data_IF_447970915254
#
_entry.id   IF_447970915254
#
_cell.length_a   1.000
_cell.length_b   1.000
_cell.length_c   1.000
_cell.angle_alpha   90.00
_cell.angle_beta   90.00
_cell.angle_gamma   90.00
#
_symmetry.space_group_name_H-M   'P 1'
#
loop_
_entity.id
_entity.type
_entity.pdbx_description
1 polymer ?
#
# COMPACT_ATOMS: atom_id res chain seq x y z
N UNK A 1 -12.22 21.41 -28.39
CA UNK A 1 -11.42 22.70 -28.64
C UNK A 1 -10.12 22.33 -28.94
N UNK A 2 -9.38 21.96 -29.85
CA UNK A 2 -8.04 22.16 -30.32
C UNK A 2 -7.56 23.11 -29.90
N UNK A 3 -6.52 22.92 -28.62
CA UNK A 3 -5.56 24.22 -28.86
C UNK A 3 -4.19 23.67 -29.23
N UNK A 4 -3.38 24.90 -29.49
CA UNK A 4 -2.09 24.54 -30.63
C UNK A 4 -1.30 23.70 -29.44
N UNK A 5 -1.77 23.42 -28.08
CA UNK A 5 -1.11 22.78 -27.44
C UNK A 5 -1.54 20.99 -26.99
N UNK A 6 -2.31 20.51 -27.72
CA UNK A 6 -3.14 19.31 -28.21
C UNK A 6 -2.27 18.47 -28.68
N UNK A 7 -1.43 17.32 -27.90
CA UNK A 7 -0.66 16.56 -28.49
C UNK A 7 -1.94 15.37 -29.06
N UNK A 8 -2.78 15.28 -28.98
CA UNK A 8 -3.76 13.81 -29.45
C UNK A 8 -4.79 14.43 -30.21
N UNK A 9 -4.39 14.02 -31.31
CA UNK A 9 -5.38 13.50 -32.80
C UNK A 9 -6.65 13.40 -32.70
N UNK A 10 -7.39 12.78 -31.52
CA UNK A 10 -8.83 12.15 -31.43
C UNK A 10 -9.41 12.42 -29.95
N UNK A 11 -9.40 13.56 -29.17
CA UNK A 11 -9.67 13.29 -27.87
C UNK A 11 -11.46 13.60 -27.84
N UNK A 12 -12.40 13.05 -27.77
CA UNK A 12 -13.70 12.85 -27.75
C UNK A 12 -14.40 14.25 -26.92
N UNK A 13 -15.20 15.14 -27.57
CA UNK A 13 -15.95 15.99 -26.70
C UNK A 13 -16.12 15.87 -25.32
N UNK A 14 -16.32 16.30 -23.94
CA UNK A 14 -16.38 16.19 -22.82
C UNK A 14 -15.41 14.72 -21.81
N UNK A 15 -14.39 14.39 -22.62
CA UNK A 15 -13.50 13.79 -22.08
C UNK A 15 -12.69 14.24 -21.20
N UNK A 16 -12.52 13.93 -19.61
CA UNK A 16 -11.37 14.49 -18.93
C UNK A 16 -10.00 14.21 -19.76
N UNK A 17 -9.15 15.14 -19.60
CA UNK A 17 -7.95 15.74 -20.17
C UNK A 17 -6.79 15.93 -19.36
N UNK A 18 -5.86 15.71 -20.14
CA UNK A 18 -4.44 15.64 -19.00
C UNK A 18 -3.99 17.16 -19.36
N UNK A 19 -2.93 17.65 -19.11
CA UNK A 19 -2.36 19.38 -19.65
C UNK A 19 -1.86 19.49 -20.56
N UNK A 20 -1.72 17.79 -21.57
CA UNK A 20 -1.95 18.04 -23.08
C UNK A 20 -2.67 18.04 -23.80
N UNK A 21 -4.24 17.64 -23.37
CA UNK A 21 -5.31 17.92 -23.82
C UNK A 21 -5.88 16.58 -24.45
N UNK A 22 -4.38 15.11 -23.97
CA UNK A 22 -4.87 13.76 -24.17
C UNK A 22 -6.12 13.43 -23.11
N UNK A 23 -6.74 12.72 -24.14
CA UNK A 23 -7.76 11.86 -22.84
C UNK A 23 -7.36 11.24 -21.97
N UNK A 24 -7.20 11.25 -20.52
CA UNK A 24 -6.87 10.30 -19.19
C UNK A 24 -7.83 9.13 -20.05
N UNK A 25 -7.44 8.24 -20.53
CA UNK A 25 -7.92 7.08 -20.58
C UNK A 25 -7.94 6.06 -19.16
N UNK A 26 -8.81 6.21 -18.59
CA UNK A 26 -9.08 5.15 -17.39
C UNK A 26 -9.53 4.31 -18.04
N UNK A 27 -8.29 3.09 -18.49
CA UNK A 27 -8.21 2.35 -18.96
C UNK A 27 -9.19 1.05 -18.69
N UNK A 28 -9.99 1.51 -17.65
CA UNK A 28 -10.95 0.54 -16.79
C UNK A 28 -12.29 0.74 -17.49
N UNK A 29 -12.96 -0.66 -17.53
CA UNK A 29 -14.46 -0.44 -17.34
C UNK A 29 -15.33 0.98 -17.03
N UNK A 30 -16.05 1.13 -18.22
CA UNK A 30 -16.79 2.25 -18.07
C UNK A 30 -17.89 3.09 -16.68
N UNK A 31 -17.64 1.83 -15.75
CA UNK A 31 -18.45 1.26 -14.68
C UNK A 31 -17.39 2.08 -13.15
N UNK A 32 -16.37 2.11 -13.32
CA UNK A 32 -15.80 3.09 -11.97
C UNK A 32 -15.80 4.72 -12.49
N UNK A 33 -16.32 4.96 -11.04
CA UNK A 33 -16.28 6.06 -10.89
C UNK A 33 -14.99 6.48 -9.51
N UNK A 34 -14.20 7.61 -9.74
CA UNK A 34 -13.14 7.80 -8.95
C UNK A 34 -14.27 8.81 -7.95
N UNK A 35 -13.82 8.25 -6.73
CA UNK A 35 -14.59 8.55 -5.39
C UNK A 35 -13.25 8.68 -4.61
N UNK A 36 -12.25 8.71 -4.37
CA UNK A 36 -10.92 9.20 -3.40
C UNK A 36 -9.71 8.95 -4.51
N UNK A 37 -8.74 10.30 -4.44
CA UNK A 37 -7.37 10.00 -4.76
C UNK A 37 -6.23 10.50 -4.03
N UNK A 38 -5.14 10.42 -4.18
CA UNK A 38 -3.95 10.95 -4.05
C UNK A 38 -2.88 11.21 -4.82
N UNK A 39 -2.88 11.99 -5.66
CA UNK A 39 -1.70 12.29 -6.89
C UNK A 39 -0.51 13.12 -6.35
N UNK A 40 0.07 13.27 -5.06
CA UNK A 40 0.84 13.24 -4.51
C UNK A 40 1.53 14.94 -5.38
N UNK A 41 0.77 15.86 -5.26
CA UNK A 41 0.87 16.95 -6.39
C UNK A 41 1.40 17.89 -5.21
N UNK A 42 1.67 18.27 -3.89
CA UNK A 42 1.98 18.89 -3.00
C UNK A 42 3.46 18.70 -2.86
N UNK A 43 4.79 19.61 -2.95
CA UNK A 43 6.17 19.20 -2.63
C UNK A 43 6.34 19.41 -1.11
N UNK A 44 6.90 18.23 -0.67
CA UNK A 44 7.69 18.69 0.97
C UNK A 44 6.31 17.36 1.79
N UNK A 45 6.21 17.91 3.06
CA UNK A 45 5.89 16.86 4.18
C UNK A 45 4.14 16.62 3.50
N UNK A 46 4.15 15.17 3.90
CA UNK A 46 2.84 14.27 3.11
C UNK A 46 1.48 15.11 3.73
N UNK A 47 0.50 15.21 3.16
CA UNK A 47 -0.57 15.55 3.62
C UNK A 47 -1.43 15.07 4.74
N UNK A 48 -1.15 15.58 5.90
CA UNK A 48 -1.53 14.81 7.64
C UNK A 48 -3.02 14.77 7.16
N UNK A 49 -4.16 15.50 6.45
CA UNK A 49 -5.32 15.81 6.34
C UNK A 49 -6.02 14.52 5.32
N UNK A 50 -5.07 13.64 4.40
CA UNK A 50 -5.30 12.25 4.01
C UNK A 50 -4.96 11.06 4.81
N UNK A 51 -3.37 10.87 5.14
CA UNK A 51 -2.82 10.13 5.90
C UNK A 51 -2.39 10.14 7.21
N UNK A 52 -2.18 9.24 7.94
CA UNK A 52 -1.67 9.20 9.47
C UNK A 52 -0.42 8.31 9.50
N UNK A 53 0.83 8.49 9.68
CA UNK A 53 1.94 8.03 10.04
C UNK A 53 1.79 7.13 11.47
N UNK A 54 1.72 5.84 11.14
CA UNK A 54 1.76 4.94 12.29
C UNK A 54 3.07 4.85 12.56
N UNK A 55 3.40 4.93 14.27
CA UNK A 55 4.20 5.35 14.63
C UNK A 55 4.74 4.48 15.68
N UNK A 56 3.92 4.46 16.61
CA UNK A 56 3.93 3.93 18.11
C UNK A 56 3.95 1.72 17.82
N UNK A 57 5.09 1.25 18.10
CA UNK A 57 5.38 -0.06 18.19
C UNK A 57 4.39 -1.07 18.71
N UNK A 58 3.23 -1.81 17.67
CA UNK A 58 2.01 -2.66 18.52
C UNK A 58 2.57 -3.72 19.61
N UNK A 59 4.12 -4.18 19.20
CA UNK A 59 4.13 -5.14 20.03
C UNK A 59 5.53 -4.94 21.28
N UNK A 60 5.02 -4.57 22.12
CA UNK A 60 5.83 -4.11 22.84
C UNK A 60 7.36 -3.55 22.98
N UNK A 61 7.07 -2.24 22.31
CA UNK A 61 8.39 -1.79 21.65
C UNK A 61 8.91 -1.94 20.16
N UNK A 62 8.19 -3.25 19.50
CA UNK A 62 9.07 -3.87 18.27
C UNK A 62 7.81 -3.95 17.20
N UNK A 63 7.82 -3.86 16.28
CA UNK A 63 6.89 -4.50 14.72
C UNK A 63 7.03 -6.03 15.31
N UNK A 64 5.93 -6.51 14.04
CA UNK A 64 5.60 -7.69 14.17
C UNK A 64 6.62 -8.42 13.31
N UNK A 65 6.21 -9.63 13.11
CA UNK A 65 7.28 -10.43 12.02
C UNK A 65 8.60 -10.33 12.05
N UNK A 66 9.11 -9.73 13.56
CA UNK A 66 10.69 -9.82 13.76
C UNK A 66 11.20 -8.31 12.65
N UNK A 67 10.88 -7.57 12.37
CA UNK A 67 10.79 -6.05 11.42
C UNK A 67 11.89 -5.73 12.32
N UNK A 68 13.05 -4.89 11.90
CA UNK A 68 14.07 -4.18 12.15
C UNK A 68 13.68 -2.72 12.59
N UNK A 69 12.99 -2.25 11.73
CA UNK A 69 13.01 -0.35 11.70
C UNK A 69 11.82 -0.05 12.83
N UNK A 70 12.30 1.19 13.26
CA UNK A 70 11.12 1.80 13.69
C UNK A 70 10.58 2.88 12.43
N UNK A 71 9.07 2.84 12.61
CA UNK A 71 8.68 3.84 11.46
C UNK A 71 8.23 5.05 12.27
N UNK A 72 8.65 6.57 11.54
CA UNK A 72 8.61 7.57 12.19
C UNK A 72 7.55 8.73 11.25
N UNK A 73 6.91 9.81 11.44
CA UNK A 73 6.60 10.47 10.86
C UNK A 73 7.38 11.98 9.70
N UNK A 74 8.85 11.58 10.63
CA UNK A 74 9.61 12.61 10.26
C UNK A 74 9.59 12.74 8.30
N UNK A 75 10.03 13.83 7.88
CA UNK A 75 10.42 14.03 6.49
C UNK A 75 11.62 13.49 6.16
N UNK A 76 12.72 12.96 6.61
CA UNK A 76 13.58 11.96 6.08
C UNK A 76 12.76 10.28 5.61
N UNK A 77 11.50 9.92 6.44
CA UNK A 77 11.53 8.64 5.57
C UNK A 77 10.03 8.82 5.09
N UNK A 78 9.43 10.00 5.02
CA UNK A 78 8.19 9.97 4.13
C UNK A 78 7.71 11.46 3.78
N UNK A 79 8.32 11.35 2.43
CA UNK A 79 7.82 13.34 1.63
C UNK A 79 7.38 12.78 0.89
N UNK A 80 6.74 13.65 -0.19
CA UNK A 80 6.59 14.31 -1.76
C UNK A 80 7.62 15.12 -2.70
N UNK A 81 8.26 14.36 -3.35
CA UNK A 81 8.89 15.29 -4.30
C UNK A 81 8.47 14.79 -5.76
N UNK A 82 9.08 15.78 -6.64
CA UNK A 82 8.97 15.73 -8.41
C UNK A 82 7.47 14.77 -8.22
N UNK A 83 5.96 15.03 -7.76
CA UNK A 83 4.47 14.36 -7.83
C UNK A 83 4.58 13.13 -7.55
N UNK A 84 5.63 12.69 -6.54
CA UNK A 84 6.06 11.32 -6.31
C UNK A 84 5.64 11.24 -4.24
N UNK A 85 5.21 10.39 -4.08
CA UNK A 85 5.70 10.21 -2.74
C UNK A 85 6.90 8.91 -2.41
N UNK A 86 7.49 9.67 -1.93
CA UNK A 86 9.08 8.63 -1.60
C UNK A 86 8.71 8.27 0.14
N UNK A 87 8.46 6.91 0.08
CA UNK A 87 8.70 5.88 1.28
C UNK A 87 10.34 5.63 1.89
N UNK A 88 10.97 5.86 2.66
CA UNK A 88 12.71 5.45 2.63
C UNK A 88 12.66 5.10 3.75
N UNK A 89 13.35 3.70 3.75
CA UNK A 89 13.99 3.33 4.55
C UNK A 89 15.30 3.53 4.75
N UNK A 90 15.85 3.91 5.69
CA UNK A 90 17.25 4.64 6.45
C UNK A 90 17.98 3.58 7.56
N UNK A 91 19.42 2.93 7.08
CA UNK A 91 20.22 2.66 8.40
C UNK A 91 20.56 3.53 9.36
N UNK A 92 20.07 3.87 10.39
CA UNK A 92 20.31 4.69 11.52
C UNK A 92 19.91 4.21 13.37
N UNK A 93 20.36 4.19 13.71
CA UNK A 93 20.24 4.04 14.90
C UNK A 93 19.12 4.97 16.00
N UNK A 94 17.92 4.63 16.07
CA UNK A 94 16.85 5.15 16.46
C UNK A 94 16.12 4.78 17.34
N UNK A 95 15.52 5.67 18.62
CA UNK A 95 14.91 4.90 19.73
C UNK A 95 13.63 5.50 19.91
N UNK A 96 12.61 4.54 20.26
CA UNK A 96 11.19 4.92 20.52
C UNK A 96 10.91 3.90 21.95
N UNK A 97 10.76 4.81 22.87
CA UNK A 97 9.91 4.45 23.84
C UNK A 97 11.17 3.55 25.19
N UNK A 98 12.04 3.44 24.59
CA UNK A 98 13.41 2.54 25.82
C UNK A 98 13.96 0.92 24.41
N UNK A 99 13.17 1.39 23.54
CA UNK A 99 13.17 0.14 22.06
C UNK A 99 13.84 0.81 20.69
N UNK A 100 15.67 0.24 21.01
CA UNK A 100 16.37 0.79 19.57
C UNK A 100 16.71 -0.08 18.73
N UNK A 101 16.40 0.21 17.50
CA UNK A 101 15.96 0.13 16.47
C UNK A 101 17.30 0.58 15.27
N UNK A 102 17.91 -0.12 14.72
CA UNK A 102 19.02 0.29 13.44
C UNK A 102 18.40 0.90 12.21
N UNK A 103 17.13 0.62 12.15
CA UNK A 103 17.13 1.37 10.89
C UNK A 103 15.20 2.12 11.03
N UNK A 104 14.96 3.08 10.19
CA UNK A 104 13.81 3.83 10.23
C UNK A 104 13.15 3.85 8.73
N UNK A 105 12.03 3.91 8.77
CA UNK A 105 10.88 4.07 7.52
C UNK A 105 9.57 4.63 7.91
N UNK A 106 8.75 4.79 7.09
CA UNK A 106 7.18 5.29 6.98
C UNK A 106 6.16 4.05 7.27
N UNK A 107 5.19 3.93 8.02
CA UNK A 107 4.39 3.25 7.75
C UNK A 107 2.89 4.21 8.05
N UNK A 108 2.49 4.24 6.70
CA UNK A 108 1.03 5.07 6.39
C UNK A 108 -0.31 4.86 6.31
N UNK A 109 -1.37 5.26 7.19
CA UNK A 109 -2.61 4.87 7.04
C UNK A 109 -3.31 5.77 6.29
N UNK A 110 -4.14 5.52 5.43
CA UNK A 110 -5.29 6.20 4.62
C UNK A 110 -6.40 6.62 6.03
N UNK A 111 -6.46 7.96 5.85
CA UNK A 111 -7.76 8.85 6.43
C UNK A 111 -9.43 8.57 5.68
N UNK A 112 -8.89 7.58 4.98
CA UNK A 112 -9.75 7.50 3.83
C UNK A 112 -10.22 5.66 4.02
N UNK A 113 -11.47 5.05 4.04
CA UNK A 113 -11.92 3.90 3.77
C UNK A 113 -12.78 3.74 2.95
N UNK A 114 -13.09 2.69 2.82
CA UNK A 114 -13.94 2.07 1.51
C UNK A 114 -14.25 0.63 1.77
N UNK A 115 -15.39 0.32 1.03
CA UNK A 115 -15.74 -1.17 1.04
C UNK A 115 -16.12 -1.47 -0.44
N UNK A 116 -15.68 -2.40 -1.13
CA UNK A 116 -16.01 -2.63 -2.27
C UNK A 116 -15.62 -1.68 -3.09
N UNK A 117 -15.24 -1.76 -4.41
CA UNK A 117 -14.81 -1.13 -5.58
C UNK A 117 -13.22 -1.75 -6.22
N UNK A 118 -12.84 -0.67 -6.64
CA UNK A 118 -11.50 -0.57 -6.99
C UNK A 118 -10.30 -0.04 -6.44
N UNK A 119 -9.31 -0.42 -5.90
CA UNK A 119 -8.11 0.65 -5.80
C UNK A 119 -6.98 0.48 -6.91
N UNK A 120 -6.31 1.37 -7.16
CA UNK A 120 -5.32 1.57 -8.11
C UNK A 120 -3.99 1.77 -7.62
N UNK A 121 -2.98 1.29 -7.30
CA UNK A 121 -1.68 2.55 -6.68
C UNK A 121 -0.75 1.99 -7.99
N UNK A 122 0.00 3.00 -8.30
CA UNK A 122 1.17 3.24 -9.22
C UNK A 122 2.22 3.41 -7.95
N UNK A 123 3.42 2.68 -8.56
CA UNK A 123 4.42 2.60 -7.75
C UNK A 123 5.64 2.02 -8.41
N UNK A 124 6.75 2.74 -7.76
CA UNK A 124 7.96 1.58 -8.12
C UNK A 124 8.90 1.66 -6.75
N UNK A 125 9.20 -0.21 -6.95
CA UNK A 125 9.82 -0.64 -5.65
C UNK A 125 11.31 -0.61 -5.21
N UNK A 126 11.38 -0.88 -4.11
CA UNK A 126 12.81 -1.06 -3.29
C UNK A 126 13.54 -1.99 -4.38
N UNK A 127 15.12 -1.72 -4.57
CA UNK A 127 16.00 -3.22 -5.08
C UNK A 127 16.48 -3.71 -4.03
N UNK A 128 17.27 -3.03 -2.91
CA UNK A 128 17.89 -3.73 -1.89
C UNK A 128 17.57 -4.38 -0.88
N UNK A 129 18.29 -5.60 -1.38
CA UNK A 129 17.71 -6.91 -0.38
C UNK A 129 17.64 -6.27 1.37
N UNK A 130 16.54 -7.10 1.71
CA UNK A 130 15.98 -6.95 3.33
C UNK A 130 15.05 -5.68 3.16
N UNK A 131 14.83 -5.06 2.34
CA UNK A 131 13.49 -4.27 2.18
C UNK A 131 12.38 -4.92 1.93
N UNK A 132 11.04 -4.65 2.73
CA UNK A 132 10.15 -5.30 2.60
C UNK A 132 9.08 -4.21 2.24
N UNK A 133 8.62 -3.52 0.56
CA UNK A 133 7.96 -2.66 0.65
C UNK A 133 6.59 -3.67 0.90
N UNK A 134 5.36 -2.76 1.27
CA UNK A 134 4.01 -3.83 1.21
C UNK A 134 2.89 -2.28 0.70
N UNK A 135 1.83 -3.07 -0.16
CA UNK A 135 0.44 -1.76 -0.76
C UNK A 135 -0.31 -3.04 -0.24
N UNK A 136 -1.05 -2.35 0.93
CA UNK A 136 -2.04 -3.41 1.64
C UNK A 136 -3.39 -2.95 2.39
N UNK A 137 -4.08 -3.50 2.76
CA UNK A 137 -5.49 -2.57 3.37
C UNK A 137 -5.90 -3.50 4.52
N UNK A 138 -6.26 -3.02 5.90
CA UNK A 138 -6.60 -3.55 7.36
C UNK A 138 -8.13 -2.94 7.33
N UNK A 139 -8.73 -4.39 7.90
CA UNK A 139 -10.27 -3.50 8.18
C UNK A 139 -10.59 -2.39 9.39
N UNK A 140 -11.47 -1.74 9.23
CA UNK A 140 -11.34 -0.33 10.53
C UNK A 140 -11.40 -0.74 11.72
N UNK A 141 -11.88 -1.71 12.05
CA UNK A 141 -12.34 -2.23 13.15
C UNK A 141 -10.84 -2.95 14.18
N UNK A 142 -10.27 -2.83 13.18
CA UNK A 142 -8.92 -3.44 14.11
C UNK A 142 -8.72 -2.64 15.37
N UNK A 143 -8.23 -3.81 15.80
CA UNK A 143 -7.82 -3.32 17.68
C UNK A 143 -6.17 -3.44 17.65
N UNK A 144 -5.65 -2.31 17.19
CA UNK A 144 -4.01 -2.05 17.63
C UNK A 144 -3.91 -1.05 17.42
N UNK A 145 -2.53 -0.95 18.64
CA UNK A 145 -2.31 0.45 18.70
C UNK A 145 -1.65 1.36 17.71
N UNK A 146 -1.87 2.47 17.53
CA UNK A 146 -1.37 3.50 16.72
C UNK A 146 -1.78 3.68 15.42
N UNK A 147 -2.85 2.38 15.06
CA UNK A 147 -3.40 3.26 13.88
C UNK A 147 -4.11 3.99 13.62
N UNK A 148 -4.87 4.54 12.68
CA UNK A 148 -5.58 6.03 12.73
C UNK A 148 -6.74 5.54 12.75
N UNK A 149 -7.67 4.35 12.96
CA UNK A 149 -9.16 3.96 12.98
C UNK A 149 -9.17 3.27 14.61
N UNK A 150 -8.10 2.86 14.96
CA UNK A 150 -7.79 2.08 16.31
C UNK A 150 -8.49 2.10 17.18
N UNK A 151 -8.21 3.54 17.56
CA UNK A 151 -9.61 4.44 18.78
C UNK A 151 -10.72 4.16 18.86
N UNK A 152 -11.33 4.45 17.32
CA UNK A 152 -12.52 4.71 17.43
C UNK A 152 -13.16 3.68 17.13
N UNK A 153 -13.15 2.34 16.11
CA UNK A 153 -13.83 1.39 15.81
C UNK A 153 -13.26 0.26 16.05
N UNK A 154 -11.53 0.01 16.55
CA UNK A 154 -10.81 -0.77 16.98
C UNK A 154 -11.39 -1.72 17.99
N UNK A 155 -12.53 -2.89 17.81
CA UNK A 155 -12.43 -3.92 18.68
C UNK A 155 -12.33 -5.40 18.56
N UNK A 156 -11.71 -5.28 17.23
CA UNK A 156 -11.65 -7.17 16.78
C UNK A 156 -9.77 -7.00 16.63
N UNK A 157 -9.31 -8.23 16.55
CA UNK A 157 -7.97 -8.40 16.50
C UNK A 157 -7.80 -9.35 15.12
N UNK A 158 -6.35 -9.34 14.63
CA UNK A 158 -5.99 -10.03 14.02
C UNK A 158 -6.23 -10.81 14.04
N UNK A 159 -6.07 -12.01 13.14
CA UNK A 159 -6.43 -11.83 11.83
C UNK A 159 -8.06 -11.92 11.34
N UNK A 160 -8.59 -11.41 12.44
CA UNK A 160 -10.66 -11.49 11.93
C UNK A 160 -11.08 -10.18 11.85
N UNK A 161 -9.88 -9.21 11.85
CA UNK A 161 -10.22 -7.94 11.04
C UNK A 161 -10.76 -8.05 9.24
N UNK A 162 -9.58 -8.89 8.73
CA UNK A 162 -9.25 -8.74 7.51
C UNK A 162 -8.13 -7.89 6.81
N UNK A 163 -7.32 -8.91 6.11
CA UNK A 163 -6.33 -7.79 5.59
C UNK A 163 -6.16 -8.73 4.30
N UNK A 164 -5.93 -7.39 3.54
CA UNK A 164 -5.51 -7.44 2.28
C UNK A 164 -3.95 -7.02 1.66
N UNK A 165 -3.35 -8.05 1.21
CA UNK A 165 -2.16 -7.48 0.65
C UNK A 165 -2.03 -7.78 -1.04
N UNK A 166 -1.72 -6.23 -1.50
CA UNK A 166 -2.58 -6.26 -2.82
C UNK A 166 -0.71 -6.28 -3.71
N UNK A 167 0.44 -5.86 -2.60
CA UNK A 167 1.91 -6.14 -3.26
C UNK A 167 2.38 -6.10 -2.00
N UNK A 168 3.27 -7.03 -1.72
CA UNK A 168 4.03 -7.17 -1.31
C UNK A 168 5.43 -7.87 -2.06
N UNK A 169 6.38 -6.74 -1.96
CA UNK A 169 7.80 -7.76 -2.47
C UNK A 169 9.03 -8.45 -1.89
N UNK A 170 9.18 -9.47 -1.87
CA UNK A 170 10.45 -10.69 -1.43
C UNK A 170 11.84 -9.24 -0.82
N UNK A 171 12.22 -9.58 0.47
CA UNK A 171 13.26 -9.03 0.64
C UNK A 171 14.55 -9.65 -0.23
N UNK A 172 14.50 -11.12 -0.48
CA UNK A 172 15.70 -11.76 -1.02
C UNK A 172 15.67 -12.05 -2.32
N UNK A 173 14.77 -12.20 -3.15
CA UNK A 173 13.83 -12.01 -4.70
C UNK A 173 13.63 -10.76 -4.91
N UNK A 174 13.81 -9.78 -5.53
CA UNK A 174 13.36 -8.52 -5.57
C UNK A 174 12.33 -8.61 -7.09
N UNK A 175 12.36 -9.41 -7.86
CA UNK A 175 11.65 -9.53 -9.13
C UNK A 175 10.16 -10.47 -8.26
N UNK A 176 10.04 -11.13 -6.86
CA UNK A 176 8.65 -12.02 -6.76
C UNK A 176 8.22 -11.14 -6.25
N UNK A 177 6.68 -10.56 -6.29
CA UNK A 177 5.75 -9.82 -5.87
C UNK A 177 4.77 -11.29 -5.15
N UNK A 178 4.10 -10.58 -3.96
CA UNK A 178 3.20 -11.40 -3.44
C UNK A 178 1.73 -10.97 -3.48
N UNK A 179 0.87 -11.44 -3.37
CA UNK A 179 -0.96 -11.09 -3.23
C UNK A 179 -1.56 -11.80 -2.12
N UNK A 180 -1.39 -11.39 -1.16
CA UNK A 180 -2.09 -12.46 -0.06
C UNK A 180 -3.62 -11.59 0.32
N UNK A 181 -4.63 -12.98 1.52
CA UNK A 181 -5.37 -12.46 2.05
C UNK A 181 -5.31 -13.04 3.47
N UNK A 182 -5.69 -12.52 4.38
CA UNK A 182 -5.17 -13.04 5.41
C UNK A 182 -6.39 -12.71 6.06
N UNK A 183 -7.23 -14.08 7.14
CA UNK A 183 -8.50 -13.48 7.52
C UNK A 183 -8.41 -14.88 9.24
N UNK A 184 -9.64 -14.07 9.92
CA UNK A 184 -10.39 -15.42 11.01
C UNK A 184 -11.45 -15.38 10.71
N UNK A 185 -11.94 -16.88 10.40
CA UNK A 185 -13.52 -16.88 9.96
C UNK A 185 -14.53 -16.64 11.07
N UNK A 186 -15.21 -16.20 10.52
CA UNK A 186 -16.60 -15.13 11.00
C UNK A 186 -17.16 -15.71 12.22
N UNK A 187 -17.30 -17.29 11.93
CA UNK A 187 -17.74 -18.27 13.43
C UNK A 187 -17.11 -18.32 14.27
N UNK A 188 -15.76 -18.64 13.88
CA UNK A 188 -14.55 -19.32 14.99
C UNK A 188 -13.74 -18.88 15.46
N UNK A 189 -13.33 -17.70 14.74
CA UNK A 189 -11.83 -16.37 14.59
C UNK A 189 -10.59 -18.04 13.74
N UNK A 190 -11.07 -18.76 13.61
CA UNK A 190 -9.85 -19.56 13.34
C UNK A 190 -9.12 -19.07 12.05
N UNK A 191 -8.04 -18.83 12.03
CA UNK A 191 -6.76 -18.05 11.18
C UNK A 191 -7.01 -19.39 10.21
N UNK A 192 -7.48 -18.55 8.50
CA UNK A 192 -6.91 -18.95 7.61
C UNK A 192 -5.87 -18.11 6.50
N UNK A 193 -5.48 -18.33 5.76
CA UNK A 193 -4.93 -17.35 4.46
C UNK A 193 -4.90 -18.02 3.31
N UNK A 194 -5.22 -17.24 1.92
CA UNK A 194 -4.76 -17.61 0.46
C UNK A 194 -4.09 -16.56 -0.42
N UNK A 195 -2.96 -16.89 -0.77
CA UNK A 195 -2.12 -16.02 -1.79
C UNK A 195 -1.55 -16.57 -2.79
N UNK A 196 -0.51 -15.61 -3.80
CA UNK A 196 -0.16 -16.30 -4.85
C UNK A 196 1.19 -14.90 -5.21
N UNK A 197 2.25 -15.92 -5.85
CA UNK A 197 3.15 -14.88 -6.44
C UNK A 197 3.28 -14.51 -7.93
N UNK A 198 3.38 -13.14 -8.06
CA UNK A 198 3.81 -12.77 -9.13
C UNK A 198 5.10 -12.66 -9.88
N UNK A 199 5.74 -12.73 -11.15
CA UNK A 199 7.10 -12.17 -11.59
C UNK A 199 7.22 -10.85 -12.20
N UNK A 200 8.37 -10.01 -11.78
CA UNK A 200 8.28 -8.48 -12.27
C UNK A 200 9.45 -8.94 -12.52
N UNK A 201 9.89 -8.28 -13.33
CA UNK A 201 12.04 -8.24 -13.43
C UNK A 201 12.18 -6.61 -13.30
N UNK A 202 11.25 -6.22 -13.68
CA UNK A 202 11.36 -4.14 -13.90
C UNK A 202 10.68 -3.67 -12.75
N UNK A 203 10.21 -4.18 -11.73
CA UNK A 203 9.57 -3.41 -10.47
C UNK A 203 10.23 -1.93 -9.64
N UNK A 204 11.60 -2.63 -9.67
CA UNK A 204 12.70 -1.53 -9.01
C UNK A 204 12.90 -0.42 -9.75
N UNK A 205 13.07 -0.68 -11.09
CA UNK A 205 13.32 0.41 -12.32
C UNK A 205 12.38 1.23 -12.93
N UNK A 206 10.79 0.91 -12.93
CA UNK A 206 9.60 0.99 -13.88
C UNK A 206 8.55 1.40 -12.57
N UNK A 207 7.56 2.47 -13.04
CA UNK A 207 6.48 2.52 -12.36
C UNK A 207 5.36 0.98 -12.63
N UNK A 208 5.12 0.66 -11.85
CA UNK A 208 3.75 -0.67 -12.10
C UNK A 208 2.69 -0.21 -11.34
N UNK A 209 1.20 -0.34 -11.76
CA UNK A 209 -0.20 -1.03 -11.63
C UNK A 209 -0.14 -1.67 -10.50
N UNK A 210 -0.04 -1.67 -9.26
CA UNK A 210 -0.55 -2.73 -8.03
C UNK A 210 -2.26 -2.21 -7.75
N UNK A 211 -2.71 -3.32 -8.06
CA UNK A 211 -4.44 -3.37 -7.76
C UNK A 211 -5.37 -4.18 -7.26
N UNK A 212 -6.39 -4.05 -6.46
CA UNK A 212 -7.28 -4.76 -6.27
C UNK A 212 -8.85 -4.23 -6.72
N UNK A 213 -9.70 -5.52 -7.48
CA UNK A 213 -11.01 -5.35 -7.05
C UNK A 213 -11.33 -6.30 -6.08
N UNK A 214 -12.47 -5.59 -5.33
CA UNK A 214 -13.12 -6.01 -4.75
C UNK A 214 -14.73 -6.11 -4.37
N UNK A 215 -15.21 -6.79 -4.68
CA UNK A 215 -16.83 -6.98 -4.67
C UNK A 215 -17.17 -7.87 -3.17
N UNK A 216 -18.67 -7.65 -3.65
CA UNK A 216 -19.06 -8.40 -2.23
C UNK A 216 -19.31 -10.38 -2.76
N UNK A 217 -18.93 -11.09 -3.64
CA UNK A 217 -18.58 -12.08 -4.33
C UNK A 217 -17.41 -12.24 -4.42
N UNK A 218 -16.31 -11.31 -4.58
CA UNK A 218 -15.11 -11.54 -4.85
C UNK A 218 -13.95 -10.22 -4.89
N UNK A 219 -13.01 -10.83 -4.36
CA UNK A 219 -11.70 -10.51 -4.45
C UNK A 219 -10.59 -10.84 -5.67
N UNK A 220 -9.82 -9.60 -6.34
CA UNK A 220 -8.79 -10.01 -7.38
C UNK A 220 -7.78 -9.04 -6.96
N UNK A 221 -6.05 -9.87 -6.95
CA UNK A 221 -5.51 -9.25 -7.12
C UNK A 221 -4.74 -9.23 -8.35
N UNK A 222 -4.56 -7.34 -8.77
CA UNK A 222 -3.68 -7.68 -10.75
C UNK A 222 -2.33 -6.73 -10.43
N UNK A 223 -2.07 -7.40 -11.24
CA UNK A 223 -0.52 -6.40 -11.65
C UNK A 223 -0.59 -5.65 -13.25
N UNK A 224 -0.74 -4.68 -13.42
CA UNK A 224 -0.54 -3.68 -14.58
C UNK A 224 -2.15 -4.65 -15.30
N UNK A 225 -3.32 -4.52 -14.63
CA UNK A 225 -4.73 -5.15 -15.04
C UNK A 225 -4.30 -6.50 -15.48
N UNK A 226 -3.39 -7.49 -15.16
CA UNK A 226 -3.12 -8.39 -15.40
C UNK A 226 -3.84 -9.27 -13.97
N UNK A 227 -4.71 -10.25 -13.80
CA UNK A 227 -5.35 -10.95 -12.60
C UNK A 227 -4.46 -11.91 -12.27
N UNK A 228 -3.54 -12.10 -11.39
CA UNK A 228 -3.15 -13.09 -10.75
C UNK A 228 -3.36 -13.67 -9.29
N UNK A 229 -4.14 -13.04 -8.83
CA UNK A 229 -4.75 -13.85 -7.71
C UNK A 229 -6.14 -13.58 -7.42
N UNK A 230 -6.91 -14.68 -7.03
CA UNK A 230 -8.58 -14.42 -6.82
C UNK A 230 -9.52 -15.10 -6.11
N UNK A 231 -9.84 -14.72 -4.93
CA UNK A 231 -10.96 -15.46 -4.50
C UNK A 231 -12.17 -14.62 -3.80
N UNK A 232 -13.37 -15.92 -3.91
CA UNK A 232 -14.50 -15.73 -3.46
C UNK A 232 -14.25 -15.45 -2.35
N UNK A 233 -15.28 -13.64 -2.46
CA UNK A 233 -15.77 -13.33 -0.85
C UNK A 233 -17.15 -14.66 -0.89
N UNK A 234 -17.13 -14.40 0.63
CA UNK A 234 -18.52 -15.07 1.21
C UNK A 234 -18.57 -14.96 2.65
N UNK A 235 -19.91 -14.62 3.18
CA UNK A 235 -20.21 -14.50 5.07
C UNK A 235 -19.42 -15.15 5.52
N UNK A 236 -18.73 -16.13 5.39
CA UNK A 236 -17.39 -16.78 6.65
C UNK A 236 -16.30 -16.12 6.60
N UNK A 237 -15.96 -15.07 5.78
CA UNK A 237 -14.62 -13.95 6.17
C UNK A 237 -14.95 -12.63 6.14
N UNK A 238 -14.21 -12.15 6.57
CA UNK A 238 -14.75 -10.53 6.93
C UNK A 238 -14.64 -9.51 5.97
N UNK A 239 -14.69 -9.90 5.03
CA UNK A 239 -14.12 -8.99 3.44
C UNK A 239 -15.72 -8.41 3.15
N UNK A 240 -16.49 -8.13 4.27
CA UNK A 240 -17.90 -7.06 4.27
C UNK A 240 -17.67 -5.78 5.11
N UNK A 241 -16.26 -5.51 6.04
CA UNK A 241 -16.28 -4.55 6.75
C UNK A 241 -15.84 -3.53 5.43
N UNK A 242 -15.51 -2.60 5.94
CA UNK A 242 -14.74 -1.42 5.45
C UNK A 242 -13.36 -1.65 6.08
N UNK A 243 -12.34 -1.33 4.94
CA UNK A 243 -10.76 -1.29 4.97
C UNK A 243 -10.21 -0.07 4.62
N UNK A 244 -9.31 0.19 5.60
CA UNK A 244 -8.18 1.73 4.81
C UNK A 244 -6.79 0.75 3.84
N UNK A 245 -6.25 2.21 3.70
CA UNK A 245 -4.89 1.60 2.68
C UNK A 245 -4.39 1.87 3.85
N UNK A 246 -3.09 1.01 3.25
CA UNK A 246 -1.95 1.01 4.25
C UNK A 246 -0.31 1.16 3.37
N UNK A 247 0.89 1.80 3.38
CA UNK A 247 1.76 1.94 2.51
C UNK A 247 2.69 1.40 3.56
N UNK A 248 3.77 1.06 3.30
CA UNK A 248 5.09 1.24 4.15
C UNK A 248 6.33 0.60 3.83
N UNK A 249 7.69 0.52 4.00
CA UNK A 249 8.68 -0.64 3.76
C UNK A 249 8.95 -1.04 5.20
N UNK A 250 9.06 -2.14 5.47
CA UNK A 250 9.70 -2.52 6.41
C UNK A 250 10.60 -3.50 6.33
N UNK A 251 12.08 -3.54 7.32
CA UNK A 251 13.25 -4.06 6.99
C UNK A 251 13.52 -5.27 7.98
N UNK A 252 14.37 -5.93 6.57
CA UNK A 252 14.49 -7.52 7.49
C UNK A 252 12.88 -8.78 7.89
N UNK A 253 12.97 -8.86 8.86
CA UNK A 253 12.07 -10.15 9.64
C UNK A 253 11.47 -10.88 8.58
N UNK A 254 10.19 -11.47 8.40
CA UNK A 254 10.41 -12.65 7.65
C UNK A 254 10.03 -12.89 6.33
N UNK A 255 9.77 -11.92 6.06
CA UNK A 255 9.27 -11.43 4.31
C UNK A 255 10.68 -10.79 4.11
N UNK A 256 11.65 -9.49 4.89
CA UNK A 256 12.62 -9.10 4.35
C UNK A 256 13.41 -9.51 4.43
N UNK A 257 13.83 -10.69 5.57
CA UNK A 257 14.95 -11.50 5.37
C UNK A 257 16.50 -10.83 5.90
N UNK A 258 17.54 -11.61 5.28
CA UNK A 258 18.73 -10.73 5.69
C UNK A 258 18.98 -9.28 5.02
N UNK A 259 19.21 -8.22 5.98
CA UNK A 259 19.68 -7.32 5.02
C UNK A 259 21.20 -6.77 4.66
N UNK A 260 21.05 -6.22 3.36
CA UNK A 260 22.80 -6.29 3.01
C UNK A 260 23.48 -5.80 4.21
N UNK A 261 25.03 -5.78 4.18
CA UNK A 261 25.83 -5.28 5.12
C UNK A 261 26.00 -3.74 4.73
N UNK A 262 26.08 -3.33 3.57
CA UNK A 262 26.35 -1.85 2.63
C UNK A 262 25.02 -1.25 2.56
N UNK A 263 23.86 -1.84 3.42
CA UNK A 263 22.62 -0.93 3.14
C UNK A 263 22.93 0.24 3.88
N UNK A 264 21.96 1.63 2.80
CA UNK A 264 22.30 2.80 3.59
C UNK A 264 20.59 3.45 3.46
N UNK A 265 20.48 3.16 2.43
CA UNK A 265 18.80 3.70 2.49
C UNK A 265 18.62 3.19 1.05
N UNK A 266 16.81 3.09 0.89
CA UNK A 266 16.25 2.65 -0.30
C UNK A 266 14.80 3.06 -0.18
N UNK A 267 14.36 3.29 -1.20
CA UNK A 267 12.62 4.04 -0.88
C UNK A 267 12.30 3.04 -2.07
N UNK A 268 10.22 3.24 -1.69
CA UNK A 268 9.59 2.65 -2.73
C UNK A 268 8.78 3.94 -3.17
N UNK A 269 8.73 4.79 -4.25
CA UNK A 269 8.17 5.43 -4.77
C UNK A 269 6.58 5.17 -5.37
N UNK A 270 5.68 6.11 -4.77
CA UNK A 270 4.80 6.02 -5.05
C UNK A 270 3.95 7.15 -5.89
N UNK A 271 3.12 6.93 -7.19
CA UNK A 271 2.93 8.20 -8.44
C UNK A 271 1.66 8.80 -7.68
N UNK A 272 0.67 7.60 -7.60
CA UNK A 272 -0.86 8.03 -7.12
C UNK A 272 -1.20 7.04 -6.25
N UNK A 273 -2.36 7.40 -5.68
CA UNK A 273 -3.40 6.05 -5.15
C UNK A 273 -5.06 6.86 -5.60
N UNK A 274 -5.36 5.74 -5.92
CA UNK A 274 -6.89 6.35 -6.77
C UNK A 274 -7.89 5.08 -6.14
N UNK A 275 -9.09 5.43 -5.60
CA UNK A 275 -10.49 4.65 -5.79
C UNK A 275 -11.25 4.56 -6.21
N UNK A 276 -11.81 3.75 -7.08
CA UNK A 276 -13.20 3.79 -7.43
C UNK A 276 -14.42 2.71 -6.88
#
# INVERSE_FOLDING_TARGET
IINEADSCETTPSGAIVDAYGCRIINEYDSNYFLVWQDEFSDEGALDITKWHHQIIPPNNGSWFNGEKQHYTDRITNSYVSDDVLIIKAIKESYEVDGSTQNYTSARLNSKFYFRYGRIDVRAKLPGSAGTWPAIWTLGTNINEIGNYFGSTYGNVGWPSCGEIDIMEQNGWDKTELIGHFHWGHTSTGEYASYGKTAIIEDAMDEFHIYSLEWTQGQLKVLLDNNVFLTMNNTASIPYDNPHYILLNIAMGGNLGGAIEADFSSDSMQVDYVRVY
#
